data_IF_058296325202
#
_entry.id   IF_058296325202
#
_cell.length_a   1.000
_cell.length_b   1.000
_cell.length_c   1.000
_cell.angle_alpha   90.00
_cell.angle_beta   90.00
_cell.angle_gamma   90.00
#
_symmetry.space_group_name_H-M   'P 1'
#
loop_
_entity.id
_entity.type
_entity.pdbx_description
1 polymer ?
#
# COMPACT_ATOMS: atom_id res chain seq x y z
N UNK A 1 7.65 25.38 86.69
CA UNK A 1 7.28 24.32 85.84
C UNK A 1 6.44 24.02 84.72
N UNK A 2 5.54 24.60 84.38
CA UNK A 2 4.29 25.03 84.09
C UNK A 2 4.63 25.75 82.36
N UNK A 3 5.81 26.57 82.37
CA UNK A 3 6.38 27.36 81.44
C UNK A 3 7.26 26.26 80.95
N UNK A 4 7.97 25.86 81.19
CA UNK A 4 9.12 24.63 80.51
C UNK A 4 8.61 23.70 80.03
N UNK A 5 7.15 23.21 80.74
CA UNK A 5 6.23 21.93 79.83
C UNK A 5 5.76 22.90 79.03
N UNK A 6 5.52 24.32 78.70
CA UNK A 6 4.64 24.62 77.31
C UNK A 6 5.60 24.85 76.36
N UNK A 7 6.91 25.38 76.44
CA UNK A 7 8.05 25.74 75.67
C UNK A 7 8.24 23.96 75.48
N UNK A 8 8.54 22.72 75.47
CA UNK A 8 8.67 21.67 74.98
C UNK A 8 7.52 21.14 74.26
N UNK A 9 6.23 21.52 74.87
CA UNK A 9 5.24 21.24 73.50
C UNK A 9 5.09 21.73 72.48
N UNK A 10 5.45 23.15 72.72
CA UNK A 10 5.73 23.75 71.03
C UNK A 10 6.55 23.22 70.35
N UNK A 11 8.03 23.12 71.07
CA UNK A 11 8.92 22.58 69.94
C UNK A 11 8.49 21.23 69.16
N UNK A 12 7.89 20.53 70.38
CA UNK A 12 7.46 19.25 69.56
C UNK A 12 6.55 19.50 68.31
N UNK A 13 5.14 20.46 68.49
CA UNK A 13 4.55 20.77 67.89
C UNK A 13 5.12 21.13 65.97
N UNK A 14 5.93 21.85 66.08
CA UNK A 14 6.66 22.53 65.38
C UNK A 14 8.00 21.67 64.48
N UNK A 15 8.49 20.40 65.30
CA UNK A 15 9.35 19.36 65.07
C UNK A 15 8.57 18.60 64.07
N UNK A 16 7.18 18.09 64.69
CA UNK A 16 5.72 17.35 64.24
C UNK A 16 5.42 18.00 62.58
N UNK A 17 5.11 19.26 62.83
CA UNK A 17 4.84 19.99 61.20
C UNK A 17 6.00 20.14 60.28
N UNK A 18 7.14 20.23 60.59
CA UNK A 18 7.81 20.26 60.04
C UNK A 18 8.10 18.60 59.22
N UNK A 19 8.53 17.81 60.05
CA UNK A 19 8.07 16.12 59.54
C UNK A 19 7.10 16.17 58.62
N UNK A 20 5.73 16.66 58.85
CA UNK A 20 5.07 15.96 58.28
C UNK A 20 4.75 17.28 56.81
N UNK A 21 4.97 18.49 56.48
CA UNK A 21 5.67 18.93 55.20
C UNK A 21 6.25 17.89 54.23
N UNK A 22 8.04 17.74 54.94
CA UNK A 22 8.66 17.02 54.30
C UNK A 22 8.17 16.25 53.94
N UNK A 23 7.30 14.98 54.59
CA UNK A 23 6.90 13.84 54.30
C UNK A 23 5.88 14.04 53.11
N UNK A 24 4.94 14.93 53.01
CA UNK A 24 4.32 15.08 52.08
C UNK A 24 4.63 15.67 50.89
N UNK A 25 5.57 16.70 51.22
CA UNK A 25 6.62 16.68 49.63
C UNK A 25 7.11 15.55 48.88
N UNK A 26 7.82 14.86 50.03
CA UNK A 26 8.50 13.21 49.47
C UNK A 26 7.44 12.66 48.83
N UNK A 27 6.20 12.81 49.59
CA UNK A 27 5.19 11.79 48.56
C UNK A 27 4.47 12.15 47.52
N UNK A 28 4.30 13.82 47.17
CA UNK A 28 4.13 14.08 46.21
C UNK A 28 5.09 13.95 45.17
N UNK A 29 6.30 14.58 45.16
CA UNK A 29 7.72 13.93 44.55
C UNK A 29 7.11 12.46 43.80
N UNK A 30 7.56 11.52 44.90
CA UNK A 30 7.47 10.24 44.26
C UNK A 30 5.96 9.73 43.20
N UNK A 31 4.74 10.23 43.56
CA UNK A 31 3.43 10.47 42.84
C UNK A 31 4.20 10.72 41.61
N UNK A 32 4.59 12.01 41.38
CA UNK A 32 4.60 12.71 39.98
C UNK A 32 5.72 11.94 39.36
N UNK A 33 6.89 11.59 39.71
CA UNK A 33 7.91 10.72 39.45
C UNK A 33 7.37 9.40 38.74
N UNK A 34 6.53 8.64 39.55
CA UNK A 34 5.32 7.59 38.77
C UNK A 34 4.51 7.63 38.02
N UNK A 35 3.97 8.80 37.72
CA UNK A 35 2.77 9.29 36.75
C UNK A 35 3.86 9.90 35.26
N UNK A 36 5.00 10.62 35.56
CA UNK A 36 5.86 10.38 34.56
C UNK A 36 6.37 9.28 33.95
N UNK A 37 6.78 8.63 34.79
CA UNK A 37 7.55 7.02 34.16
C UNK A 37 6.33 6.37 33.58
N UNK A 38 5.21 6.39 33.89
CA UNK A 38 4.04 5.08 33.56
C UNK A 38 3.66 6.26 32.13
N UNK A 39 3.65 7.32 31.79
CA UNK A 39 3.60 8.21 31.31
C UNK A 39 4.28 7.93 29.83
N UNK A 40 5.78 7.43 30.26
CA UNK A 40 6.72 7.51 29.53
C UNK A 40 6.98 5.65 28.76
N UNK A 41 6.51 4.86 29.66
CA UNK A 41 6.16 3.66 29.28
C UNK A 41 5.06 3.58 28.17
N UNK A 42 3.79 4.07 28.30
CA UNK A 42 2.93 3.90 27.22
C UNK A 42 2.95 4.63 26.18
N UNK A 43 4.23 6.03 26.19
CA UNK A 43 4.51 6.57 24.91
C UNK A 43 5.33 5.82 24.26
N UNK A 44 6.15 4.48 24.99
CA UNK A 44 7.42 3.61 24.55
C UNK A 44 6.35 2.55 23.59
N UNK A 45 5.21 2.22 24.72
CA UNK A 45 4.62 0.97 24.23
C UNK A 45 3.92 1.32 23.05
N UNK A 46 3.31 2.61 22.58
CA UNK A 46 2.79 2.80 21.54
C UNK A 46 4.20 3.08 20.31
N UNK A 47 4.96 3.85 20.86
CA UNK A 47 6.07 3.90 19.56
C UNK A 47 6.51 2.65 18.79
N UNK A 48 6.66 1.81 20.17
CA UNK A 48 6.86 0.36 19.35
C UNK A 48 5.65 -0.18 18.80
N UNK A 49 4.51 0.12 18.99
CA UNK A 49 3.59 -0.71 18.32
C UNK A 49 3.61 -0.38 17.10
N UNK A 50 3.22 0.97 17.02
CA UNK A 50 3.80 2.21 15.45
C UNK A 50 5.16 1.62 14.75
N UNK A 51 5.84 1.34 14.97
CA UNK A 51 6.99 0.95 14.31
C UNK A 51 6.74 -0.64 13.77
N UNK A 52 6.53 -1.21 14.62
CA UNK A 52 6.38 -2.66 14.39
C UNK A 52 5.03 -2.65 12.80
N UNK A 53 4.14 -1.73 13.00
CA UNK A 53 2.54 -1.86 12.36
C UNK A 53 3.48 -1.13 10.71
N UNK A 54 4.43 0.32 11.40
CA UNK A 54 4.99 0.31 10.03
C UNK A 54 5.89 -0.60 9.32
N UNK A 55 6.53 -1.32 10.17
CA UNK A 55 7.50 -2.38 9.46
C UNK A 55 6.73 -3.47 8.49
N UNK A 56 5.44 -3.98 9.45
CA UNK A 56 4.49 -5.10 9.18
C UNK A 56 4.07 -4.41 7.62
N UNK A 57 3.63 -2.99 7.17
CA UNK A 57 3.42 -2.50 5.95
C UNK A 57 3.78 -1.96 4.90
N UNK A 58 5.65 -1.96 5.36
CA UNK A 58 6.29 -1.66 4.33
C UNK A 58 6.59 -3.52 3.95
N UNK A 59 6.29 -4.80 4.43
CA UNK A 59 6.51 -5.63 4.05
C UNK A 59 5.12 -6.37 2.83
N UNK A 60 4.57 -5.77 3.73
CA UNK A 60 3.27 -5.73 2.11
C UNK A 60 3.53 -5.42 1.48
N UNK A 61 3.13 -3.99 1.33
CA UNK A 61 3.50 -3.34 0.08
C UNK A 61 4.50 -3.89 -0.79
N UNK A 62 5.66 -4.10 -0.30
CA UNK A 62 6.97 -4.72 -0.88
C UNK A 62 6.92 -6.38 -1.67
N UNK A 63 5.95 -6.98 -1.24
CA UNK A 63 5.38 -8.24 -1.82
C UNK A 63 4.50 -7.78 -2.47
N UNK A 64 2.86 -7.06 -2.16
CA UNK A 64 2.49 -6.16 -3.51
C UNK A 64 3.54 -5.87 -4.83
N UNK A 65 4.21 -4.93 -4.55
CA UNK A 65 5.00 -4.55 -6.01
C UNK A 65 6.03 -5.44 -6.40
N UNK A 66 6.23 -6.54 -5.77
CA UNK A 66 7.02 -7.64 -6.32
C UNK A 66 6.17 -8.70 -7.53
N UNK A 67 4.89 -8.60 -6.85
CA UNK A 67 3.60 -9.39 -7.50
C UNK A 67 3.61 -8.79 -8.58
N UNK A 68 2.99 -7.98 -8.50
CA UNK A 68 2.87 -6.99 -9.64
C UNK A 68 4.07 -6.63 -11.03
N UNK A 69 4.69 -6.38 -10.62
CA UNK A 69 5.89 -6.42 -11.29
C UNK A 69 6.26 -7.27 -12.08
N UNK A 70 6.21 -9.11 -11.42
CA UNK A 70 6.35 -10.37 -11.85
C UNK A 70 4.92 -10.01 -12.49
N UNK A 71 3.51 -10.37 -12.48
CA UNK A 71 2.56 -10.24 -13.71
C UNK A 71 2.82 -9.35 -14.69
N UNK A 72 3.54 -8.31 -14.35
CA UNK A 72 3.33 -7.44 -15.73
C UNK A 72 4.78 -8.13 -16.32
N UNK A 73 5.82 -8.04 -15.95
CA UNK A 73 7.02 -8.82 -16.49
C UNK A 73 6.44 -9.96 -17.78
N UNK A 74 5.77 -10.86 -16.68
CA UNK A 74 4.93 -12.13 -17.70
C UNK A 74 4.26 -11.55 -18.56
N UNK A 75 3.56 -10.78 -18.13
CA UNK A 75 2.32 -10.17 -19.48
C UNK A 75 2.95 -9.83 -20.93
N UNK A 76 4.16 -8.97 -20.63
CA UNK A 76 4.88 -8.07 -21.32
C UNK A 76 5.76 -9.26 -22.00
N UNK A 77 6.27 -10.48 -21.60
CA UNK A 77 6.78 -11.48 -22.36
C UNK A 77 5.60 -12.09 -22.93
N UNK A 78 4.55 -12.69 -22.89
CA UNK A 78 3.81 -12.96 -23.45
C UNK A 78 3.39 -12.15 -24.66
N UNK A 79 2.95 -10.94 -24.23
CA UNK A 79 2.91 -10.18 -26.09
C UNK A 79 3.93 -9.95 -26.95
N UNK A 80 5.28 -9.74 -26.22
CA UNK A 80 6.30 -10.05 -27.45
C UNK A 80 6.44 -11.93 -28.08
N UNK A 81 6.41 -12.80 -27.35
CA UNK A 81 6.40 -14.00 -28.05
C UNK A 81 4.87 -14.07 -28.66
N UNK A 82 3.31 -13.57 -28.50
CA UNK A 82 2.58 -13.43 -29.99
C UNK A 82 2.75 -12.33 -30.54
N UNK A 83 3.79 -11.38 -30.84
CA UNK A 83 3.93 -10.76 -31.34
C UNK A 83 5.01 -10.99 -32.56
N UNK A 84 5.96 -12.25 -32.01
CA UNK A 84 6.96 -12.95 -32.84
C UNK A 84 6.49 -14.12 -33.65
N UNK A 85 5.32 -14.62 -33.30
CA UNK A 85 4.56 -15.13 -33.82
C UNK A 85 3.42 -15.15 -35.05
N UNK A 86 2.87 -13.78 -34.74
CA UNK A 86 2.58 -13.11 -35.73
C UNK A 86 3.25 -13.11 -37.00
N UNK A 87 4.49 -12.00 -36.54
CA UNK A 87 5.63 -11.77 -37.43
C UNK A 87 6.32 -12.87 -38.61
N UNK A 88 6.44 -13.75 -37.47
CA UNK A 88 6.61 -15.26 -38.33
C UNK A 88 5.60 -16.18 -38.89
N UNK A 89 4.11 -15.36 -39.01
CA UNK A 89 3.31 -16.35 -39.62
C UNK A 89 3.03 -17.79 -39.16
N UNK A 90 3.09 -17.65 -38.05
CA UNK A 90 2.38 -18.94 -37.01
C UNK A 90 1.12 -18.69 -36.54
N UNK A 91 0.88 -17.67 -36.67
CA UNK A 91 -0.46 -17.24 -35.95
C UNK A 91 -0.78 -15.93 -36.74
N UNK A 92 -2.29 -15.71 -37.13
CA UNK A 92 -2.74 -14.40 -37.97
C UNK A 92 -3.74 -14.22 -37.31
N UNK A 93 -3.40 -12.45 -36.96
CA UNK A 93 -4.39 -11.30 -36.36
C UNK A 93 -6.31 -12.02 -37.71
N UNK A 94 -7.07 -12.62 -37.03
CA UNK A 94 -8.07 -12.45 -37.83
C UNK A 94 -9.10 -10.66 -36.95
N UNK A 95 -9.44 -10.02 -38.34
CA UNK A 95 -10.70 -9.02 -38.27
C UNK A 95 -11.37 -9.62 -38.58
N UNK A 96 -12.64 -9.09 -38.22
CA UNK A 96 -14.08 -9.41 -37.95
C UNK A 96 -14.34 -8.09 -39.00
N UNK A 97 -14.32 -8.35 -40.10
CA UNK A 97 -14.65 -7.25 -41.09
C UNK A 97 -15.37 -7.58 -42.26
N UNK A 98 -16.29 -6.77 -42.59
CA UNK A 98 -17.16 -7.43 -43.65
C UNK A 98 -17.01 -6.49 -45.10
N UNK A 99 -16.43 -6.91 -46.08
CA UNK A 99 -15.71 -6.56 -47.07
C UNK A 99 -17.22 -5.92 -47.87
N UNK A 100 -17.46 -4.56 -47.85
CA UNK A 100 -18.14 -3.81 -49.46
C UNK A 100 -18.00 -4.75 -50.75
N UNK A 101 -18.99 -5.13 -50.80
CA UNK A 101 -19.17 -5.90 -52.13
C UNK A 101 -18.20 -6.13 -53.07
N UNK A 102 -18.08 -6.53 -54.30
CA UNK A 102 -16.78 -7.77 -55.29
C UNK A 102 -16.57 -5.87 -56.00
N UNK A 103 -15.84 -5.76 -56.19
CA UNK A 103 -14.71 -4.84 -56.71
C UNK A 103 -15.19 -5.45 -58.41
N UNK A 104 -15.49 -4.94 -59.27
CA UNK A 104 -16.31 -5.17 -60.58
C UNK A 104 -14.54 -5.15 -61.03
N UNK A 105 -15.26 -6.71 -61.75
CA UNK A 105 -14.36 -7.53 -62.36
C UNK A 105 -13.04 -6.82 -63.50
N UNK A 106 -11.79 -6.74 -62.76
CA UNK A 106 -10.95 -6.68 -63.56
C UNK A 106 -10.22 -8.21 -64.57
N UNK A 107 -10.39 -7.91 -65.63
CA UNK A 107 -10.34 -8.96 -66.57
C UNK A 107 -9.21 -9.65 -66.59
N UNK A 108 -9.24 -10.54 -66.53
CA UNK A 108 -8.20 -11.70 -65.96
C UNK A 108 -6.75 -11.55 -65.46
N UNK A 109 -6.51 -12.13 -64.39
CA UNK A 109 -5.52 -12.96 -63.89
C UNK A 109 -5.49 -13.51 -62.57
N UNK A 110 -5.03 -14.83 -62.72
CA UNK A 110 -4.59 -15.98 -61.02
C UNK A 110 -5.84 -15.59 -60.15
N UNK A 111 -6.93 -16.29 -60.45
CA UNK A 111 -7.10 -16.93 -59.07
C UNK A 111 -5.84 -17.55 -58.21
N UNK A 112 -6.26 -16.79 -57.57
CA UNK A 112 -5.27 -17.08 -55.89
C UNK A 112 -6.30 -17.61 -54.91
N UNK A 113 -6.29 -19.09 -55.25
CA UNK A 113 -7.04 -19.81 -54.46
C UNK A 113 -6.03 -19.72 -52.87
N UNK A 114 -6.13 -18.52 -52.42
CA UNK A 114 -6.12 -18.93 -51.02
C UNK A 114 -6.65 -17.84 -50.16
N UNK A 115 -7.37 -18.60 -49.76
CA UNK A 115 -8.94 -17.51 -48.50
C UNK A 115 -8.11 -17.48 -47.51
N UNK A 116 -6.53 -16.14 -47.34
CA UNK A 116 -6.35 -15.72 -46.34
C UNK A 116 -7.16 -14.46 -45.91
N UNK A 117 -8.43 -14.56 -45.44
CA UNK A 117 -8.91 -13.80 -44.52
C UNK A 117 -8.48 -12.45 -44.52
N UNK A 118 -8.62 -11.03 -44.92
CA UNK A 118 -7.92 -9.68 -44.69
C UNK A 118 -6.88 -9.90 -43.37
N UNK A 119 -5.78 -9.83 -43.95
CA UNK A 119 -5.13 -9.73 -42.97
C UNK A 119 -4.54 -8.28 -42.73
N UNK A 120 -4.01 -7.79 -41.54
CA UNK A 120 -3.99 -6.19 -41.25
C UNK A 120 -2.52 -6.19 -41.83
N UNK A 121 -2.60 -4.93 -42.28
CA UNK A 121 -1.06 -4.19 -42.32
C UNK A 121 -0.04 -4.46 -41.58
N UNK A 122 1.27 -4.61 -41.82
CA UNK A 122 2.38 -4.51 -40.73
C UNK A 122 2.34 -3.44 -39.54
N UNK A 123 1.79 -2.55 -40.29
CA UNK A 123 1.79 -1.17 -39.39
C UNK A 123 0.89 -1.18 -38.62
N UNK A 124 -0.42 -1.64 -38.96
CA UNK A 124 -1.31 -1.88 -37.88
C UNK A 124 -1.11 -3.24 -36.85
N UNK A 125 -0.58 -4.22 -37.46
CA UNK A 125 -0.45 -5.23 -36.29
C UNK A 125 0.69 -4.44 -35.40
N UNK A 126 1.41 -3.58 -35.87
CA UNK A 126 2.58 -3.18 -34.70
C UNK A 126 1.65 -2.60 -33.74
N UNK A 127 0.91 -1.41 -34.22
CA UNK A 127 -0.36 -0.39 -33.13
C UNK A 127 -0.69 -1.48 -32.25
N UNK A 128 -1.32 -2.46 -32.88
CA UNK A 128 -2.19 -3.48 -31.90
C UNK A 128 -1.20 -3.82 -30.69
N UNK A 129 -0.07 -4.27 -30.60
CA UNK A 129 0.87 -5.00 -30.16
C UNK A 129 1.18 -3.91 -28.78
N UNK A 130 1.66 -2.66 -29.75
CA UNK A 130 1.56 -1.64 -28.79
C UNK A 130 0.66 -0.81 -28.09
N UNK A 131 -0.58 -1.30 -28.61
CA UNK A 131 -1.89 -0.55 -27.79
C UNK A 131 -2.40 -1.63 -26.84
N UNK A 132 -2.11 -2.93 -26.70
CA UNK A 132 -2.20 -4.22 -26.01
C UNK A 132 -1.54 -4.19 -24.98
N UNK A 133 0.50 -3.89 -24.88
CA UNK A 133 1.29 -3.82 -24.21
C UNK A 133 0.73 -2.16 -22.92
N UNK A 134 0.17 -0.88 -23.70
CA UNK A 134 -0.34 -0.12 -22.83
C UNK A 134 -1.54 -0.18 -22.21
N UNK A 135 -1.83 -0.90 -22.55
CA UNK A 135 -3.84 -1.74 -22.24
C UNK A 135 -3.16 -2.68 -20.76
N UNK A 136 -2.61 -3.25 -20.98
CA UNK A 136 -2.33 -4.66 -20.02
C UNK A 136 -1.11 -3.36 -18.85
N UNK A 137 -0.72 -3.10 -19.24
CA UNK A 137 0.33 -2.00 -18.20
C UNK A 137 -0.31 -0.97 -17.38
N UNK A 138 -1.71 -0.48 -17.89
CA UNK A 138 -2.43 0.19 -17.56
C UNK A 138 -3.44 -0.77 -16.10
N UNK A 139 -4.13 -1.62 -16.85
CA UNK A 139 -4.46 -2.77 -16.19
C UNK A 139 -4.04 -3.38 -14.47
N UNK A 140 -2.78 -3.78 -14.86
CA UNK A 140 -1.75 -3.98 -13.94
C UNK A 140 -1.74 -2.99 -13.17
N UNK A 141 -1.23 -1.67 -13.00
CA UNK A 141 -1.16 -0.51 -12.40
C UNK A 141 -2.69 -0.27 -11.71
N UNK A 142 -3.48 -0.28 -12.13
CA UNK A 142 -5.43 -0.10 -11.98
C UNK A 142 -5.53 -1.04 -10.96
N UNK A 143 -4.89 -2.26 -11.38
CA UNK A 143 -5.37 -3.84 -10.17
C UNK A 143 -4.36 -3.54 -8.70
N UNK A 144 -3.03 -3.01 -8.79
CA UNK A 144 -1.97 -3.14 -7.96
C UNK A 144 -2.78 -1.78 -6.97
N UNK A 145 -3.28 -0.64 -7.77
CA UNK A 145 -3.70 0.71 -7.17
C UNK A 145 -4.86 -0.27 -5.93
N UNK A 146 -5.86 -0.77 -6.68
CA UNK A 146 -7.35 -0.94 -5.90
C UNK A 146 -6.78 -2.11 -4.79
N UNK A 147 -5.80 -2.86 -5.29
CA UNK A 147 -5.24 -3.98 -3.97
C UNK A 147 -4.52 -3.21 -2.67
N UNK A 148 -3.58 -2.31 -2.94
CA UNK A 148 -3.23 -1.22 -2.04
C UNK A 148 -4.03 -0.35 -1.45
N UNK A 149 -5.08 -0.15 -1.86
CA UNK A 149 -6.27 0.91 -1.02
C UNK A 149 -7.21 -0.31 -0.22
N UNK A 150 -7.57 -1.32 -0.35
CA UNK A 150 -7.83 -2.46 0.05
C UNK A 150 -6.74 -2.83 1.19
N UNK A 151 -5.52 -3.35 0.76
CA UNK A 151 -5.07 -3.82 1.92
C UNK A 151 -4.34 -2.68 3.13
N UNK A 152 -4.10 -1.28 2.72
CA UNK A 152 -3.51 -0.19 3.05
C UNK A 152 -4.40 0.44 3.71
N UNK A 153 -5.33 1.21 3.26
CA UNK A 153 -6.11 2.16 3.47
C UNK A 153 -7.73 1.95 4.53
N UNK A 154 -8.18 0.69 3.85
CA UNK A 154 -9.45 0.60 4.26
C UNK A 154 -9.10 -0.52 5.84
N UNK A 155 -7.96 -1.11 6.07
CA UNK A 155 -7.64 -1.67 7.09
C UNK A 155 -7.55 -0.61 8.45
N UNK A 156 -7.12 0.29 7.61
CA UNK A 156 -7.24 1.61 9.25
C UNK A 156 -8.40 2.48 9.66
N UNK A 157 -9.35 2.09 8.41
CA UNK A 157 -10.42 3.04 8.83
C UNK A 157 -10.73 1.72 9.78
N UNK A 158 -10.85 0.65 10.12
CA UNK A 158 -11.30 -0.04 11.05
C UNK A 158 -10.84 -0.08 12.46
N UNK A 159 -9.39 0.54 12.77
CA UNK A 159 -8.71 0.60 13.96
C UNK A 159 -8.68 2.53 14.26
N UNK A 160 -9.12 3.15 13.30
CA UNK A 160 -9.72 4.36 14.20
C UNK A 160 -10.97 4.85 13.86
N UNK A 161 -11.92 4.24 15.24
CA UNK A 161 -13.09 4.65 15.19
C UNK A 161 -13.23 6.20 15.33
N UNK A 162 -13.47 7.24 14.39
CA UNK A 162 -13.58 8.68 14.72
C UNK A 162 -14.09 8.94 15.85
N UNK A 163 -13.66 9.10 17.09
CA UNK A 163 -14.12 9.72 18.10
C UNK A 163 -14.13 11.43 18.18
N UNK A 164 -14.93 11.54 17.39
CA UNK A 164 -15.24 13.13 17.50
C UNK A 164 -16.60 13.65 18.93
#
# INVERSE_FOLDING_TARGET
>A
MNRVLCVVIIALLVACGALSLGLNHYRDNAITYKEQRDKKVSELELANATITDMQQRQRDVAALDARYSRELADARAENETLRADVAAGHRSLRINATCPGPVREATGAARVDNATGPQLADTVTRDYFTLRERLMTMQKQLEGAQDYIRTQCTKQAFYYPEDV
#
